data_IF_178438261331
#
_entry.id   IF_178438261331
#
_cell.length_a   1.000
_cell.length_b   1.000
_cell.length_c   1.000
_cell.angle_alpha   90.00
_cell.angle_beta   90.00
_cell.angle_gamma   90.00
#
_symmetry.space_group_name_H-M   'P 1'
#
loop_
_entity.id
_entity.type
_entity.pdbx_description
1 polymer ?
#
# COMPACT_ATOMS: atom_id res chain seq x y z
N UNK A 1 5.76 44.37 8.14
CA UNK A 1 5.84 43.15 7.41
C UNK A 1 6.85 42.22 7.71
N UNK A 2 6.40 42.13 9.20
CA UNK A 2 7.59 41.38 10.12
C UNK A 2 6.74 39.96 10.71
N UNK A 3 5.41 39.97 10.41
CA UNK A 3 4.49 39.15 10.92
C UNK A 3 4.14 37.80 10.30
N UNK A 4 4.46 38.23 9.26
CA UNK A 4 4.21 36.84 8.00
C UNK A 4 5.27 35.92 7.70
N UNK A 5 6.87 36.27 8.27
CA UNK A 5 7.97 35.58 8.37
C UNK A 5 7.70 34.94 9.86
N UNK A 6 7.20 35.50 10.77
CA UNK A 6 7.25 34.77 12.10
C UNK A 6 6.12 33.70 12.01
N UNK A 7 4.88 33.66 10.57
CA UNK A 7 4.03 32.47 10.84
C UNK A 7 4.86 31.97 9.97
N UNK A 8 5.56 32.29 8.95
CA UNK A 8 5.70 31.42 8.15
C UNK A 8 6.91 29.76 8.87
N UNK A 9 7.77 30.61 9.84
CA UNK A 9 8.73 30.23 10.46
C UNK A 9 7.92 29.22 10.75
N UNK A 10 7.03 29.29 11.98
CA UNK A 10 6.19 28.67 12.97
C UNK A 10 5.15 27.55 12.18
N UNK A 11 4.72 28.13 10.54
CA UNK A 11 4.29 26.79 10.14
C UNK A 11 5.56 25.71 9.51
N UNK A 12 6.60 26.67 9.03
CA UNK A 12 8.04 25.44 8.95
C UNK A 12 7.99 24.91 9.84
N UNK A 13 8.37 25.18 11.73
CA UNK A 13 8.05 24.61 12.16
C UNK A 13 7.40 23.25 12.88
N UNK A 14 6.43 23.69 12.69
CA UNK A 14 4.92 22.80 12.78
C UNK A 14 4.88 21.81 11.62
N UNK A 15 5.37 21.79 10.57
CA UNK A 15 5.72 21.17 9.20
C UNK A 15 7.18 20.31 9.56
N UNK A 16 7.76 20.83 10.39
CA UNK A 16 9.03 19.74 10.62
C UNK A 16 9.02 19.03 11.94
N UNK A 17 7.97 19.30 12.53
CA UNK A 17 7.96 18.92 14.04
C UNK A 17 6.65 17.49 13.63
N UNK A 18 5.88 18.28 12.90
CA UNK A 18 4.29 17.17 12.21
C UNK A 18 5.67 15.73 11.39
N UNK A 19 6.37 16.23 11.02
CA UNK A 19 7.32 15.20 9.84
C UNK A 19 7.92 14.39 10.83
N UNK A 20 8.63 14.76 11.79
CA UNK A 20 9.74 14.37 12.84
C UNK A 20 8.95 13.15 13.53
N UNK A 21 7.45 13.89 13.94
CA UNK A 21 6.35 13.01 14.93
C UNK A 21 6.09 11.69 13.88
N UNK A 22 6.05 12.08 12.45
CA UNK A 22 5.32 10.85 12.11
C UNK A 22 6.50 10.08 11.40
N UNK A 23 7.70 10.57 11.31
CA UNK A 23 8.85 9.49 11.42
C UNK A 23 8.90 8.77 12.29
N UNK A 24 8.85 9.29 13.78
CA UNK A 24 9.16 8.41 14.56
C UNK A 24 7.98 7.65 15.20
N UNK A 25 6.71 7.73 15.10
CA UNK A 25 5.75 6.99 15.32
C UNK A 25 5.50 6.08 13.90
N UNK A 26 5.98 6.18 12.73
CA UNK A 26 6.28 4.96 11.99
C UNK A 26 8.45 4.56 11.91
N UNK A 27 8.51 4.53 13.24
CA UNK A 27 9.50 3.73 13.27
C UNK A 27 9.35 2.52 12.51
N UNK A 28 9.97 2.67 11.19
CA UNK A 28 10.38 1.39 10.10
C UNK A 28 10.79 0.77 10.78
N UNK A 29 11.06 -0.85 10.80
CA UNK A 29 11.83 -1.50 11.33
C UNK A 29 12.65 -1.49 11.20
N UNK A 30 13.97 -1.22 12.03
CA UNK A 30 15.34 -0.76 11.56
C UNK A 30 15.75 -2.34 10.18
N UNK A 31 16.19 -1.81 9.27
CA UNK A 31 16.42 -3.07 8.59
C UNK A 31 17.68 -3.35 9.00
N UNK A 32 17.91 -4.43 9.91
CA UNK A 32 19.04 -4.67 10.75
C UNK A 32 19.40 -5.87 9.42
N UNK A 33 20.47 -5.26 9.06
CA UNK A 33 20.74 -6.20 7.75
C UNK A 33 21.68 -6.91 8.69
N UNK A 34 21.01 -8.15 9.32
CA UNK A 34 22.22 -9.10 9.11
C UNK A 34 22.17 -9.64 8.05
N UNK A 35 24.06 -9.39 7.82
CA UNK A 35 24.71 -10.25 6.87
C UNK A 35 25.12 -11.27 7.06
N UNK A 36 24.01 -12.69 6.61
CA UNK A 36 24.05 -13.47 6.52
C UNK A 36 22.96 -14.34 5.39
N UNK A 37 23.73 -14.63 4.35
CA UNK A 37 23.05 -15.74 3.32
C UNK A 37 21.84 -14.61 2.25
N UNK A 38 22.64 -14.83 1.22
CA UNK A 38 21.39 -14.47 0.14
C UNK A 38 20.21 -15.32 -0.23
N UNK A 39 20.46 -16.45 0.43
CA UNK A 39 19.03 -17.73 0.41
C UNK A 39 17.55 -17.42 1.94
N UNK A 40 17.56 -16.29 1.93
CA UNK A 40 16.64 -15.82 2.59
C UNK A 40 14.97 -16.41 2.08
N UNK A 41 14.33 -17.72 2.70
CA UNK A 41 13.31 -18.41 2.26
C UNK A 41 12.04 -17.44 1.56
N UNK A 42 11.30 -17.32 0.71
CA UNK A 42 10.51 -17.08 0.30
C UNK A 42 9.48 -17.18 0.97
N UNK A 43 8.48 -16.23 1.09
CA UNK A 43 7.37 -16.25 1.75
C UNK A 43 6.63 -17.20 1.08
N UNK A 44 5.88 -18.47 1.42
CA UNK A 44 4.80 -18.82 0.17
C UNK A 44 3.29 -18.90 1.19
N UNK A 45 2.52 -19.05 0.23
CA UNK A 45 0.79 -19.21 0.76
C UNK A 45 0.76 -20.23 1.65
N UNK A 46 1.38 -20.93 2.34
CA UNK A 46 1.45 -22.07 3.42
C UNK A 46 1.92 -21.04 4.79
N UNK A 47 3.18 -20.47 4.44
CA UNK A 47 3.84 -19.47 5.38
C UNK A 47 2.00 -18.28 6.48
N UNK A 48 2.37 -19.11 7.62
CA UNK A 48 1.08 -18.17 8.33
C UNK A 48 0.93 -16.71 8.93
N UNK A 49 2.40 -16.44 8.58
CA UNK A 49 2.26 -14.71 8.51
C UNK A 49 1.70 -14.21 7.31
N UNK A 50 1.52 -14.86 6.13
CA UNK A 50 1.36 -14.91 4.55
C UNK A 50 -0.40 -14.72 4.86
N UNK A 51 -0.32 -15.48 5.57
CA UNK A 51 -2.13 -16.18 5.65
C UNK A 51 -2.81 -15.17 6.73
N UNK A 52 -2.13 -14.47 7.51
CA UNK A 52 -2.01 -13.52 8.17
C UNK A 52 -1.76 -11.86 7.45
N UNK A 53 -1.53 -11.97 6.86
CA UNK A 53 -1.31 -10.67 5.64
C UNK A 53 -2.96 -10.33 4.54
N UNK A 54 -3.06 -11.84 4.31
CA UNK A 54 -3.93 -12.07 3.28
C UNK A 54 -5.61 -11.74 3.98
N UNK A 55 -5.52 -12.30 5.21
CA UNK A 55 -6.90 -11.65 6.28
C UNK A 55 -6.55 -9.75 6.43
N UNK A 56 -5.46 -9.58 6.68
CA UNK A 56 -5.30 -8.01 6.81
C UNK A 56 -5.84 -6.95 5.82
N UNK A 57 -5.10 -7.88 4.53
CA UNK A 57 -5.65 -6.88 3.37
C UNK A 57 -7.32 -7.21 3.04
N UNK A 58 -7.35 -8.54 3.29
CA UNK A 58 -9.28 -8.29 3.75
C UNK A 58 -10.32 -7.39 4.52
N UNK A 59 -9.40 -7.33 5.13
CA UNK A 59 -10.45 -6.39 6.41
C UNK A 59 -9.96 -4.76 6.34
N UNK A 60 -9.07 -4.65 5.38
CA UNK A 60 -8.16 -3.31 5.07
C UNK A 60 -9.25 -3.04 3.58
N UNK A 61 -9.59 -3.93 2.51
CA UNK A 61 -10.66 -3.72 1.40
C UNK A 61 -11.89 -3.76 1.84
N UNK A 62 -12.77 -4.55 3.02
CA UNK A 62 -13.82 -4.04 3.54
C UNK A 62 -13.86 -2.36 3.79
N UNK A 63 -12.97 -2.45 4.77
CA UNK A 63 -12.89 -1.07 5.23
C UNK A 63 -12.95 0.26 4.15
N UNK A 64 -12.21 -0.06 3.44
CA UNK A 64 -11.98 0.97 2.02
C UNK A 64 -13.47 1.01 1.60
N UNK A 65 -14.07 0.09 1.46
CA UNK A 65 -15.54 -0.15 0.85
C UNK A 65 -16.72 0.75 1.73
N UNK A 66 -16.11 0.11 3.17
CA UNK A 66 -17.05 1.26 3.67
C UNK A 66 -17.13 2.79 4.05
N UNK A 67 -15.95 2.83 3.78
CA UNK A 67 -15.45 4.33 3.82
C UNK A 67 -15.92 4.76 2.55
N UNK A 68 -15.64 4.43 1.24
CA UNK A 68 -15.89 4.92 0.19
C UNK A 68 -17.76 5.62 0.16
N UNK A 69 -18.79 4.03 0.72
CA UNK A 69 -20.12 4.28 0.56
C UNK A 69 -19.96 5.48 1.74
N UNK A 70 -19.59 5.39 2.75
CA UNK A 70 -20.12 6.48 3.61
C UNK A 70 -20.13 7.76 3.28
N UNK A 71 -18.45 8.38 3.08
CA UNK A 71 -18.20 9.31 2.19
C UNK A 71 -19.25 9.74 1.29
N UNK A 72 -19.74 9.29 0.55
CA UNK A 72 -21.00 9.30 -0.53
C UNK A 72 -21.98 9.44 -0.24
N UNK A 73 -22.31 8.93 0.83
CA UNK A 73 -23.49 9.07 1.33
C UNK A 73 -23.59 10.75 2.30
N UNK A 74 -22.48 11.25 2.73
CA UNK A 74 -22.27 12.43 3.48
C UNK A 74 -22.16 13.52 2.80
N UNK A 75 -21.77 13.32 1.11
CA UNK A 75 -21.62 14.03 0.29
C UNK A 75 -20.10 14.48 0.78
N UNK A 76 -19.32 13.80 1.02
CA UNK A 76 -17.95 14.61 1.53
C UNK A 76 -16.95 13.75 0.47
N UNK A 77 -17.38 13.92 -0.83
CA UNK A 77 -16.05 13.06 -1.84
C UNK A 77 -14.84 13.26 -2.21
N UNK A 78 -14.62 14.66 -1.75
CA UNK A 78 -12.85 15.26 -1.09
C UNK A 78 -12.17 14.71 0.05
N UNK A 79 -12.79 13.86 0.78
CA UNK A 79 -12.47 13.18 1.62
C UNK A 79 -11.50 11.52 0.50
N UNK A 80 -11.92 11.42 -0.46
CA UNK A 80 -11.85 10.31 -1.42
C UNK A 80 -10.49 11.02 -2.14
N UNK A 81 -9.04 10.10 -2.30
CA UNK A 81 -8.30 10.56 -3.72
C UNK A 81 -8.42 8.95 -3.80
N UNK A 82 -8.89 8.92 -5.49
CA UNK A 82 -8.89 8.00 -6.07
C UNK A 82 -7.86 8.52 -7.08
N UNK A 83 -6.49 7.68 -7.49
CA UNK A 83 -5.69 7.86 -8.75
C UNK A 83 -5.64 6.53 -9.64
N UNK A 84 -6.17 7.09 -11.00
CA UNK A 84 -6.34 6.11 -11.78
C UNK A 84 -6.32 6.75 -13.33
N UNK A 85 -4.86 6.51 -13.36
CA UNK A 85 -4.48 7.56 -15.14
C UNK A 85 -5.47 7.07 -16.04
N UNK A 86 -5.78 5.87 -16.49
CA UNK A 86 -5.95 4.89 -17.55
C UNK A 86 -7.55 4.67 -17.36
N UNK A 87 -7.87 3.87 -16.04
CA UNK A 87 -9.54 3.28 -16.02
C UNK A 87 -10.46 3.56 -14.91
N UNK A 88 -11.35 2.85 -14.72
CA UNK A 88 -12.51 3.08 -13.55
C UNK A 88 -12.19 1.89 -12.61
N UNK A 89 -10.85 1.13 -12.95
CA UNK A 89 -10.16 -0.14 -12.46
C UNK A 89 -10.07 -0.04 -10.71
N UNK A 90 -9.84 0.92 -10.49
CA UNK A 90 -9.28 1.39 -8.98
C UNK A 90 -11.00 1.88 -8.03
N UNK A 91 -12.01 2.17 -8.50
CA UNK A 91 -13.39 2.30 -8.04
C UNK A 91 -13.85 0.42 -8.34
N UNK A 92 -14.21 0.03 -9.43
CA UNK A 92 -14.09 -1.11 -9.63
C UNK A 92 -14.20 -1.91 -8.65
N UNK A 93 -12.11 -2.35 -8.65
CA UNK A 93 -11.88 -3.22 -6.97
C UNK A 93 -12.34 -2.91 -5.61
N UNK A 94 -12.98 -1.32 -5.58
CA UNK A 94 -12.87 -1.30 -3.99
C UNK A 94 -15.03 -1.98 -4.14
N UNK A 95 -15.20 -1.57 -5.15
CA UNK A 95 -16.55 -2.06 -5.30
C UNK A 95 -17.13 -3.26 -4.85
N UNK A 96 -16.69 -3.63 -6.11
CA UNK A 96 -17.11 -5.15 -7.06
C UNK A 96 -16.27 -6.31 -6.78
N UNK A 97 -14.80 -6.13 -6.05
CA UNK A 97 -14.07 -7.39 -5.10
C UNK A 97 -14.83 -7.95 -4.34
N UNK A 98 -14.59 -9.55 -4.48
CA UNK A 98 -14.90 -10.50 -3.73
C UNK A 98 -13.72 -11.33 -3.34
N UNK A 99 -12.86 -11.63 -2.26
CA UNK A 99 -11.77 -12.24 -1.89
C UNK A 99 -12.89 -13.85 -2.46
N UNK A 100 -11.95 -14.87 -3.00
CA UNK A 100 -12.31 -16.16 -2.93
C UNK A 100 -11.47 -17.40 -1.85
N UNK A 101 -10.27 -16.99 -2.04
CA UNK A 101 -9.15 -17.74 -1.18
C UNK A 101 -7.89 -16.73 -1.10
N UNK A 102 -6.91 -17.60 -0.57
CA UNK A 102 -5.82 -16.04 0.09
C UNK A 102 -5.38 -15.65 -1.35
N UNK A 103 -5.16 -16.85 -2.08
CA UNK A 103 -4.44 -16.02 -3.81
C UNK A 103 -5.18 -15.57 -4.87
N UNK A 104 -6.91 -15.88 -4.58
CA UNK A 104 -8.03 -15.89 -5.72
C UNK A 104 -8.72 -14.66 -5.03
N UNK A 105 -9.33 -13.41 -6.11
CA UNK A 105 -10.40 -12.77 -5.81
C UNK A 105 -11.03 -12.40 -7.43
N UNK A 106 -12.56 -11.89 -7.61
CA UNK A 106 -13.30 -11.79 -8.26
C UNK A 106 -13.23 -10.08 -8.27
N UNK A 107 -13.12 -9.73 -9.48
CA UNK A 107 -13.54 -8.41 -9.47
C UNK A 107 -14.16 -8.13 -10.78
N UNK A 108 -15.42 -7.82 -10.19
CA UNK A 108 -16.36 -7.90 -11.21
C UNK A 108 -16.78 -9.62 -11.57
N UNK A 109 -16.69 -9.43 -12.85
CA UNK A 109 -17.12 -11.03 -13.29
C UNK A 109 -15.82 -11.47 -14.29
N UNK A 110 -14.45 -11.22 -13.77
CA UNK A 110 -13.02 -11.95 -14.23
C UNK A 110 -12.40 -11.74 -12.83
N UNK A 111 -11.94 -13.42 -12.79
CA UNK A 111 -10.90 -13.86 -12.33
C UNK A 111 -9.64 -13.19 -11.88
N UNK A 112 -9.32 -12.82 -11.05
CA UNK A 112 -7.55 -12.53 -10.69
C UNK A 112 -6.45 -13.50 -9.53
N UNK A 113 -5.78 -13.85 -9.76
CA UNK A 113 -4.45 -13.87 -8.33
C UNK A 113 -4.49 -12.76 -7.95
N UNK A 114 -4.26 -12.90 -6.69
CA UNK A 114 -3.62 -11.62 -6.14
C UNK A 114 -2.55 -12.05 -5.17
N UNK A 115 -1.43 -11.53 -5.22
CA UNK A 115 -0.33 -11.94 -4.23
C UNK A 115 -0.58 -10.10 -3.37
N UNK A 116 -0.11 -10.61 -1.66
CA UNK A 116 -0.06 -9.26 -0.84
C UNK A 116 1.40 -9.32 -0.81
N UNK A 117 2.20 -8.22 -1.33
CA UNK A 117 3.44 -7.53 -0.94
C UNK A 117 3.65 -6.97 0.24
N UNK A 118 2.80 -5.68 0.92
CA UNK A 118 2.65 -5.10 1.13
C UNK A 118 1.09 -4.62 2.85
N UNK A 119 1.63 -5.40 3.86
CA UNK A 119 -0.01 -4.31 4.88
C UNK A 119 0.64 -4.09 6.05
N UNK A 120 -0.09 -2.78 6.26
CA UNK A 120 0.78 -2.50 7.05
C UNK A 120 -1.30 -1.85 8.06
N UNK A 121 -0.77 -2.42 9.06
CA UNK A 121 -2.59 -2.34 10.14
C UNK A 121 -1.91 -1.52 11.15
N UNK A 122 -2.16 0.04 11.20
CA UNK A 122 -2.00 0.56 12.72
C UNK A 122 -2.88 -0.18 14.00
N UNK A 123 -3.91 -0.41 13.77
CA UNK A 123 -4.66 -0.73 14.91
C UNK A 123 -3.50 -2.38 15.51
N UNK A 124 -3.80 -3.13 15.09
CA UNK A 124 -3.14 -4.54 15.33
C UNK A 124 -1.44 -4.77 15.21
N UNK A 125 -1.02 -3.19 14.93
CA UNK A 125 0.53 -2.95 14.66
C UNK A 125 1.16 -4.01 13.80
N UNK A 126 0.35 -4.64 12.96
CA UNK A 126 1.09 -5.77 12.30
C UNK A 126 1.47 -4.94 10.87
N UNK A 127 2.54 -5.67 10.45
CA UNK A 127 3.53 -5.16 9.28
C UNK A 127 4.05 -6.39 8.50
N UNK A 128 3.93 -6.50 6.96
CA UNK A 128 4.15 -7.34 6.95
C UNK A 128 4.32 -6.90 5.03
N UNK A 129 6.07 -6.42 4.72
CA UNK A 129 6.54 -6.78 3.74
C UNK A 129 7.88 -7.23 3.56
N UNK A 130 7.75 -8.22 2.84
CA UNK A 130 8.47 -9.43 2.56
C UNK A 130 9.58 -8.87 1.32
N UNK A 131 10.86 -9.41 1.39
CA UNK A 131 11.82 -9.24 0.34
C UNK A 131 11.71 -10.02 -0.75
N UNK A 132 10.82 -10.96 -0.51
CA UNK A 132 10.80 -12.12 -1.70
C UNK A 132 9.29 -13.46 -1.38
N UNK A 133 8.28 -13.38 -2.11
CA UNK A 133 7.43 -13.69 -1.96
C UNK A 133 6.96 -15.00 -3.28
N UNK A 134 6.59 -15.93 -2.82
CA UNK A 134 6.81 -17.07 -4.32
C UNK A 134 5.03 -17.77 -3.58
N UNK A 135 4.59 -17.42 -4.85
CA UNK A 135 3.20 -18.31 -4.86
C UNK A 135 3.30 -18.73 -6.27
N UNK A 136 2.61 -20.30 -6.19
CA UNK A 136 2.53 -20.98 -7.60
C UNK A 136 3.87 -20.52 -8.47
N UNK A 137 3.82 -20.11 -9.64
CA UNK A 137 4.22 -19.74 -11.24
C UNK A 137 4.85 -18.28 -10.65
N UNK A 138 4.55 -17.78 -9.74
CA UNK A 138 5.05 -16.15 -9.45
C UNK A 138 5.62 -15.82 -7.91
N UNK A 139 6.98 -15.10 -9.08
CA UNK A 139 7.93 -15.03 -8.12
C UNK A 139 7.92 -13.64 -8.02
N UNK A 140 7.89 -12.90 -6.67
CA UNK A 140 8.04 -10.83 -6.96
C UNK A 140 8.29 -11.27 -5.57
N UNK A 141 9.80 -9.87 -5.78
CA UNK A 141 10.98 -9.68 -5.33
C UNK A 141 10.71 -8.11 -5.08
N UNK A 142 11.23 -8.04 -3.42
CA UNK A 142 11.25 -6.45 -3.27
C UNK A 142 12.82 -6.09 -3.83
N UNK A 143 13.10 -4.95 -4.75
CA UNK A 143 14.58 -4.83 -4.86
C UNK A 143 15.16 -3.66 -3.91
N UNK A 144 16.12 -3.63 -3.56
CA UNK A 144 17.14 -3.11 -2.96
C UNK A 144 16.76 -1.36 -3.19
N UNK A 145 17.13 -0.64 -2.07
CA UNK A 145 16.74 1.05 -2.65
C UNK A 145 17.84 1.09 -2.33
N UNK A 146 18.34 2.09 -3.52
CA UNK A 146 19.63 2.68 -3.55
C UNK A 146 19.65 3.87 -2.25
N UNK A 147 20.85 3.91 -1.21
CA UNK A 147 21.00 4.26 -0.37
C UNK A 147 21.28 5.97 -0.31
N UNK A 148 21.79 6.25 -1.77
CA UNK A 148 22.12 7.67 -1.69
C UNK A 148 21.53 8.48 -2.22
N UNK A 149 19.59 8.02 -1.97
CA UNK A 149 18.65 9.34 -2.79
C UNK A 149 18.31 10.24 -1.13
N UNK A 150 18.61 11.92 -1.51
CA UNK A 150 17.74 12.55 -0.72
C UNK A 150 16.33 12.41 -1.25
N UNK A 151 15.70 12.59 0.54
CA UNK A 151 14.15 12.22 0.37
C UNK A 151 13.33 13.43 0.09
N UNK A 152 13.04 13.15 -0.84
CA UNK A 152 12.11 14.21 -1.85
C UNK A 152 10.72 14.28 -1.53
N UNK A 153 10.33 13.61 -0.38
CA UNK A 153 9.04 13.41 0.08
C UNK A 153 8.27 12.42 0.03
N UNK A 154 8.97 11.88 -1.14
CA UNK A 154 8.04 10.26 -1.67
C UNK A 154 8.93 9.27 -1.50
N UNK A 155 8.42 7.94 -1.05
CA UNK A 155 9.25 6.92 -0.62
C UNK A 155 8.63 5.93 -1.81
N UNK A 156 9.90 5.77 -2.85
CA UNK A 156 9.32 4.35 -3.96
C UNK A 156 10.11 2.80 -3.29
N UNK A 157 9.27 2.18 -3.57
CA UNK A 157 9.41 0.21 -3.45
C UNK A 157 9.46 -0.27 -4.78
N UNK A 158 10.56 -0.65 -5.33
CA UNK A 158 10.68 -1.22 -6.87
C UNK A 158 10.72 -2.74 -6.20
N UNK A 159 9.11 -3.12 -7.18
CA UNK A 159 9.26 -4.92 -7.00
C UNK A 159 9.60 -5.27 -8.40
N UNK A 160 10.20 -6.52 -8.46
CA UNK A 160 10.64 -7.69 -9.64
C UNK A 160 9.27 -8.14 -9.58
N UNK A 161 8.53 -8.35 -10.68
CA UNK A 161 7.65 -10.19 -10.63
C UNK A 161 8.19 -10.49 -12.43
N UNK A 162 9.18 -11.92 -12.06
CA UNK A 162 8.38 -13.13 -12.45
C UNK A 162 7.24 -13.84 -12.58
N UNK A 163 6.61 -14.11 -13.56
CA UNK A 163 5.67 -15.04 -14.24
C UNK A 163 5.69 -15.56 -15.42
N UNK A 164 5.44 -16.79 -15.33
CA UNK A 164 6.22 -17.78 -16.76
C UNK A 164 7.47 -17.74 -17.07
N UNK A 165 7.65 -17.05 -18.07
CA UNK A 165 9.22 -17.02 -18.92
C UNK A 165 9.46 -15.59 -18.63
N UNK A 166 8.60 -14.23 -18.35
CA UNK A 166 8.85 -12.90 -18.57
C UNK A 166 8.85 -12.42 -16.83
N UNK A 167 9.47 -11.00 -16.95
CA UNK A 167 10.01 -10.61 -15.90
C UNK A 167 9.43 -8.93 -15.98
N UNK A 168 9.20 -8.36 -15.09
CA UNK A 168 8.57 -7.04 -15.10
C UNK A 168 9.21 -6.09 -14.30
N UNK A 169 9.00 -4.66 -13.59
CA UNK A 169 9.71 -4.11 -12.80
C UNK A 169 8.04 -3.03 -12.53
N UNK A 170 7.47 -2.98 -11.49
CA UNK A 170 6.80 -2.09 -11.12
C UNK A 170 7.31 -1.63 -9.38
N UNK A 171 6.62 -0.39 -9.29
CA UNK A 171 7.01 0.47 -7.87
C UNK A 171 5.51 1.02 -7.62
N UNK A 172 5.67 0.54 -5.90
CA UNK A 172 4.89 1.51 -5.20
C UNK A 172 5.30 2.97 -4.35
N UNK A 173 4.56 4.03 -4.49
CA UNK A 173 5.13 4.86 -4.17
C UNK A 173 4.10 5.45 -2.92
N UNK A 174 4.97 6.15 -1.66
CA UNK A 174 4.69 6.07 -0.36
C UNK A 174 4.83 7.52 -0.16
N UNK A 175 3.40 8.47 0.09
CA UNK A 175 3.58 10.21 0.29
C UNK A 175 2.92 9.90 1.73
N UNK A 176 3.24 9.92 2.67
CA UNK A 176 2.61 9.98 3.91
C UNK A 176 1.65 11.29 4.17
N UNK A 177 2.29 12.01 3.77
CA UNK A 177 0.98 13.18 3.51
C UNK A 177 -0.13 13.09 3.30
N UNK A 178 0.20 12.69 1.85
CA UNK A 178 -1.05 12.86 0.94
C UNK A 178 -2.01 11.37 2.03
N UNK A 179 -1.71 10.24 2.39
CA UNK A 179 -1.83 9.11 3.03
C UNK A 179 -2.52 9.72 4.04
N UNK A 180 -2.20 10.67 4.98
CA UNK A 180 -2.78 11.11 5.86
C UNK A 180 -3.84 12.28 5.87
N UNK A 181 -4.01 12.53 4.37
CA UNK A 181 -4.52 13.65 4.32
C UNK A 181 -6.18 13.26 4.41
N UNK A 182 -6.29 12.30 3.65
CA UNK A 182 -7.60 11.44 3.06
C UNK A 182 -8.07 10.01 3.83
N UNK A 183 -9.45 9.96 3.76
CA UNK A 183 -9.80 9.07 4.51
C UNK A 183 -9.50 7.57 3.60
N UNK A 184 -9.64 7.59 2.39
CA UNK A 184 -9.19 6.42 0.99
C UNK A 184 -8.44 6.97 0.29
N UNK A 185 -7.50 6.59 -0.03
CA UNK A 185 -6.37 6.60 -1.15
C UNK A 185 -6.69 4.84 -1.79
N UNK A 186 -6.75 5.24 -3.56
CA UNK A 186 -7.18 4.32 -3.79
C UNK A 186 -6.02 4.54 -5.16
N UNK A 187 -4.54 3.27 -5.60
CA UNK A 187 -4.23 3.58 -7.16
C UNK A 187 -4.31 2.35 -7.54
N UNK A 188 -4.55 2.29 -8.99
CA UNK A 188 -4.36 0.90 -9.87
C UNK A 188 -3.62 1.82 -10.94
N UNK A 189 -2.45 0.98 -10.91
CA UNK A 189 -1.72 1.16 -12.56
C UNK A 189 -1.05 -0.82 -13.15
N UNK A 190 -1.69 -0.44 -14.41
CA UNK A 190 -1.24 -1.60 -15.80
C UNK A 190 0.76 -1.73 -15.55
N UNK A 191 0.51 -3.21 -15.29
CA UNK A 191 2.17 -3.22 -15.46
C UNK A 191 2.75 -3.80 -16.24
N UNK A 192 1.74 -4.69 -17.05
CA UNK A 192 1.66 -5.63 -18.34
C UNK A 192 0.34 -5.46 -18.97
N UNK A 193 -0.12 -6.31 -19.86
CA UNK A 193 -1.67 -6.44 -20.24
C UNK A 193 -2.40 -7.31 -19.55
N UNK A 194 -1.65 -7.99 -18.35
CA UNK A 194 -2.62 -8.95 -17.30
C UNK A 194 -2.48 -8.43 -15.85
N UNK A 195 -1.07 -7.93 -15.95
CA UNK A 195 -0.36 -7.91 -14.26
C UNK A 195 -1.36 -6.08 -14.15
N UNK A 196 -1.34 -5.77 -12.98
CA UNK A 196 -1.67 -4.67 -12.43
C UNK A 196 -1.20 -4.66 -11.07
N UNK A 197 -0.77 -3.36 -10.47
CA UNK A 197 -0.70 -3.10 -9.37
C UNK A 197 -1.25 -2.24 -8.47
N UNK A 198 -1.92 -2.68 -7.48
CA UNK A 198 -2.81 -2.33 -6.57
C UNK A 198 -2.32 -1.50 -5.03
N UNK A 199 -2.63 -0.41 -4.94
CA UNK A 199 -2.72 0.24 -3.52
C UNK A 199 -3.56 0.66 -2.67
N UNK A 200 -3.91 0.22 -2.14
CA UNK A 200 -5.00 1.11 -0.70
C UNK A 200 -4.81 1.60 0.15
N UNK A 201 -5.01 3.07 0.58
CA UNK A 201 -4.44 3.28 2.38
C UNK A 201 -5.79 3.78 2.41
N UNK A 202 -6.51 3.22 4.05
CA UNK A 202 -7.14 3.93 4.85
C UNK A 202 -6.63 4.42 6.08
N UNK A 203 -7.61 5.58 6.24
CA UNK A 203 -7.32 6.85 7.31
C UNK A 203 -8.48 7.27 7.93
N UNK A 204 -8.72 6.92 9.76
CA UNK A 204 -9.55 6.69 10.16
C UNK A 204 -8.78 7.87 11.46
N UNK A 205 -9.65 8.46 11.87
CA UNK A 205 -9.68 9.80 13.12
C UNK A 205 -10.31 9.33 14.12
N UNK A 206 -9.31 8.89 15.07
CA UNK A 206 -10.20 8.33 16.56
C UNK A 206 -9.53 9.15 17.35
N UNK A 207 -10.74 10.30 18.63
CA UNK A 207 -9.61 11.05 18.91
C UNK A 207 -8.96 12.31 18.11
N UNK A 208 -7.74 12.71 18.86
CA UNK A 208 -6.31 13.05 18.75
C UNK A 208 -5.34 12.08 17.30
N UNK A 209 -5.79 10.48 17.60
CA UNK A 209 -4.72 10.51 16.71
C UNK A 209 -5.36 9.56 15.19
N UNK A 210 -4.57 9.45 14.35
CA UNK A 210 -4.93 8.94 13.00
C UNK A 210 -4.08 7.75 13.07
N UNK A 211 -5.23 6.39 12.62
CA UNK A 211 -4.94 5.32 12.08
C UNK A 211 -5.04 5.22 10.92
N UNK A 212 -3.80 4.44 10.75
CA UNK A 212 -3.91 4.40 8.79
C UNK A 212 -3.49 3.03 8.52
N UNK A 213 -3.79 2.03 7.14
CA UNK A 213 -4.15 1.20 7.28
C UNK A 213 -3.63 0.90 5.73
N UNK A 214 -2.53 0.58 5.11
CA UNK A 214 -2.05 0.23 4.10
C UNK A 214 -2.01 -1.12 3.51
N UNK A 215 -2.16 -0.99 2.00
CA UNK A 215 -2.31 -2.76 1.56
C UNK A 215 -1.80 -2.44 -0.02
N UNK A 216 -0.79 -2.98 -0.30
CA UNK A 216 -0.64 -3.26 -1.52
C UNK A 216 -0.21 -4.36 -1.99
N UNK A 217 -1.10 -4.72 -3.10
CA UNK A 217 -1.01 -6.06 -4.12
C UNK A 217 -0.78 -5.81 -5.65
N UNK A 218 -0.20 -6.94 -6.19
CA UNK A 218 0.14 -7.64 -7.23
C UNK A 218 -1.38 -8.74 -7.60
N UNK A 219 -2.24 -8.08 -8.70
CA UNK A 219 -2.90 -8.60 -9.77
C UNK A 219 -2.69 -9.55 -10.86
N UNK A 220 -3.00 -10.53 -10.95
CA UNK A 220 -2.77 -11.11 -12.42
C UNK A 220 -4.15 -11.63 -12.83
N UNK A 221 -4.75 -10.77 -13.79
CA UNK A 221 -5.73 -11.26 -14.62
C UNK A 221 -5.56 -12.75 -14.65
N UNK A 222 -6.55 -13.58 -14.94
CA UNK A 222 -6.68 -14.84 -15.18
C UNK A 222 -7.53 -15.07 -16.52
N UNK A 223 -7.04 -15.80 -17.54
CA UNK A 223 -7.98 -15.92 -19.04
C UNK A 223 -8.89 -16.78 -18.74
#
# INVERSE_FOLDING_TARGET
MMISKKLSLVFTIILVLAVLVYISNHEHPSTTTNNTNPQSNAFTIENRTYKLATKEFSNILKEAKDLYLNVLKMNETWKILIYEPYSNFSKTFILNTTILNETTLLIDHAVYKYVVVHVYNAESKFNFMPQRIHVDDLLIELLPRNKSVTYTGVISYNYRISYGNETYETSFSSIGFIEASYYLTVSTNKVSDNIYQVKITTARKIGNTAYINVAWIILIKED
#
